data_IF_200358198082
#
_entry.id   IF_200358198082
#
_cell.length_a   1.000
_cell.length_b   1.000
_cell.length_c   1.000
_cell.angle_alpha   90.00
_cell.angle_beta   90.00
_cell.angle_gamma   90.00
#
_symmetry.space_group_name_H-M   'P 1'
#
loop_
_entity.id
_entity.type
_entity.pdbx_description
1 polymer ?
#
# COMPACT_ATOMS: atom_id res chain seq x y z
N UNK A 1 2.45 11.52 -14.38
CA UNK A 1 4.20 10.84 -14.86
C UNK A 1 4.04 10.12 -13.32
N UNK A 2 5.31 9.28 -13.65
CA UNK A 2 5.40 8.53 -12.28
C UNK A 2 6.48 7.61 -12.22
N UNK A 3 7.08 7.64 -11.57
CA UNK A 3 8.86 7.31 -11.31
C UNK A 3 9.04 6.69 -9.78
N UNK A 4 10.14 6.10 -10.26
CA UNK A 4 11.25 5.54 -8.72
C UNK A 4 11.89 6.61 -8.67
N UNK A 5 12.17 6.73 -7.18
CA UNK A 5 12.87 7.79 -6.33
C UNK A 5 14.44 8.36 -7.61
N UNK A 6 14.67 7.34 -8.10
CA UNK A 6 16.52 7.49 -8.42
C UNK A 6 16.08 8.28 -10.24
N UNK A 7 14.51 7.84 -10.76
CA UNK A 7 14.44 8.71 -12.03
C UNK A 7 13.65 9.76 -11.94
N UNK A 8 13.74 10.67 -10.81
CA UNK A 8 13.43 12.38 -10.41
C UNK A 8 13.50 13.04 -11.56
N UNK A 9 14.87 13.07 -11.07
CA UNK A 9 16.09 13.98 -12.16
C UNK A 9 16.07 13.93 -13.70
N UNK A 10 15.46 12.62 -14.13
CA UNK A 10 14.76 12.49 -15.38
C UNK A 10 13.84 13.34 -15.99
N UNK A 11 12.87 14.09 -15.08
CA UNK A 11 11.81 14.39 -15.53
C UNK A 11 11.87 16.28 -15.06
N UNK A 12 13.06 16.48 -15.13
CA UNK A 12 13.97 18.11 -14.40
C UNK A 12 13.66 19.22 -15.74
N UNK A 13 13.70 18.49 -16.99
CA UNK A 13 13.42 19.16 -17.97
C UNK A 13 11.48 19.07 -18.87
N UNK A 14 10.61 18.26 -17.91
CA UNK A 14 9.54 18.03 -18.22
C UNK A 14 8.69 19.43 -17.56
N UNK A 15 7.75 19.24 -18.17
CA UNK A 15 6.49 20.54 -17.64
C UNK A 15 5.79 20.43 -16.47
N UNK A 16 6.65 20.15 -15.13
CA UNK A 16 6.19 19.57 -13.94
C UNK A 16 5.63 20.57 -12.97
N UNK A 17 4.00 20.79 -12.52
CA UNK A 17 4.10 21.92 -11.81
C UNK A 17 3.57 21.56 -10.32
N UNK A 18 3.29 20.34 -10.06
CA UNK A 18 3.29 19.19 -9.37
C UNK A 18 4.00 18.19 -8.72
N UNK A 19 4.17 18.03 -7.52
CA UNK A 19 5.07 17.48 -7.05
C UNK A 19 5.14 16.48 -6.23
N UNK A 20 5.01 15.11 -5.71
CA UNK A 20 4.29 14.08 -4.78
C UNK A 20 5.23 13.40 -4.30
N UNK A 21 6.19 12.92 -3.62
CA UNK A 21 7.37 11.98 -2.75
C UNK A 21 6.99 11.46 -1.84
N UNK A 22 6.32 10.26 -2.15
CA UNK A 22 6.28 9.11 -0.99
C UNK A 22 7.29 7.88 -0.89
N UNK A 23 7.77 8.49 0.73
CA UNK A 23 9.35 8.05 1.78
C UNK A 23 9.10 6.78 2.32
N UNK A 24 9.53 5.60 2.98
CA UNK A 24 9.84 4.86 3.77
C UNK A 24 10.50 5.41 5.30
N UNK A 25 9.36 5.72 6.31
CA UNK A 25 9.90 6.37 7.64
C UNK A 25 11.11 6.70 7.42
N UNK A 26 11.32 7.46 8.54
CA UNK A 26 12.83 7.45 8.84
C UNK A 26 14.02 8.01 7.48
N UNK A 27 13.34 8.02 6.06
CA UNK A 27 14.58 7.90 4.78
C UNK A 27 14.46 9.50 5.31
N UNK A 28 15.60 9.73 5.19
CA UNK A 28 16.80 11.31 4.70
C UNK A 28 16.61 11.66 3.78
N UNK A 29 17.24 10.93 2.64
CA UNK A 29 17.06 10.87 1.44
C UNK A 29 16.03 10.97 0.57
N UNK A 30 15.38 12.90 0.66
CA UNK A 30 14.63 13.19 -0.14
C UNK A 30 14.71 13.04 -2.00
N UNK A 31 13.85 13.04 -2.43
CA UNK A 31 13.70 13.47 -3.98
C UNK A 31 14.23 15.33 -4.44
N UNK A 32 14.93 15.35 -5.09
CA UNK A 32 14.86 16.82 -5.25
C UNK A 32 13.76 17.09 -6.55
N UNK A 33 13.06 17.65 -6.20
CA UNK A 33 11.59 18.20 -6.93
C UNK A 33 11.99 18.85 -7.91
N UNK A 34 11.70 18.41 -9.45
CA UNK A 34 12.02 19.09 -10.91
C UNK A 34 12.13 20.67 -10.59
N UNK A 35 12.70 21.53 -11.25
CA UNK A 35 13.02 23.14 -11.04
C UNK A 35 11.29 23.84 -10.94
N UNK A 36 10.81 23.36 -11.66
CA UNK A 36 9.78 23.54 -12.22
C UNK A 36 8.23 23.92 -11.41
N UNK A 37 8.53 22.84 -10.24
CA UNK A 37 7.66 22.47 -9.08
C UNK A 37 6.95 23.85 -8.70
N UNK A 38 5.71 23.89 -8.49
CA UNK A 38 5.39 25.17 -8.17
C UNK A 38 4.35 24.85 -6.37
N UNK A 39 4.06 23.56 -6.95
CA UNK A 39 3.44 22.99 -5.42
C UNK A 39 4.09 21.33 -5.19
N UNK A 40 4.55 20.98 -4.20
CA UNK A 40 4.70 19.71 -3.82
C UNK A 40 4.22 19.28 -2.62
N UNK A 41 4.25 17.66 -2.10
CA UNK A 41 3.71 17.20 -1.03
C UNK A 41 5.02 15.85 -0.81
N UNK A 42 5.17 15.68 0.48
CA UNK A 42 5.99 14.52 0.77
C UNK A 42 5.19 13.86 1.88
N UNK A 43 5.10 12.63 1.60
CA UNK A 43 4.37 11.35 3.12
C UNK A 43 5.35 10.87 3.05
N UNK A 44 5.45 9.98 4.58
CA UNK A 44 6.07 9.44 4.73
C UNK A 44 5.35 7.72 5.78
N UNK A 45 5.20 6.82 4.43
CA UNK A 45 4.64 5.29 5.16
C UNK A 45 5.71 4.90 4.35
N UNK A 46 5.05 2.97 5.31
CA UNK A 46 5.85 2.00 4.13
C UNK A 46 4.78 1.34 3.22
N UNK A 47 5.12 0.81 1.88
CA UNK A 47 4.46 0.43 1.50
C UNK A 47 3.97 -1.07 1.37
N UNK A 48 2.62 -0.97 2.27
CA UNK A 48 2.37 -2.34 2.97
C UNK A 48 0.68 -2.09 2.49
N UNK A 49 0.45 -3.24 2.16
CA UNK A 49 -1.10 -3.41 1.62
C UNK A 49 -2.29 -4.17 3.01
N UNK A 50 -3.23 -4.42 2.73
CA UNK A 50 -4.15 -4.40 3.62
C UNK A 50 -4.07 -6.49 4.12
N UNK A 51 -2.97 -6.91 3.08
CA UNK A 51 -2.46 -8.19 3.48
C UNK A 51 -1.34 -8.67 4.23
N UNK A 52 -0.15 -7.05 3.86
CA UNK A 52 1.01 -7.36 4.93
C UNK A 52 1.31 -7.19 5.74
N UNK A 53 -0.01 -6.00 6.03
CA UNK A 53 -0.20 -5.55 7.65
C UNK A 53 -0.35 -6.42 8.77
N UNK A 54 -1.08 -7.39 8.46
CA UNK A 54 -1.71 -8.64 8.96
C UNK A 54 -0.79 -9.58 9.15
N UNK A 55 0.42 -9.37 8.98
CA UNK A 55 1.70 -10.46 8.64
C UNK A 55 2.86 -9.93 10.61
N UNK A 56 2.92 -10.67 11.09
CA UNK A 56 3.82 -10.79 12.18
C UNK A 56 5.08 -9.66 11.70
N UNK A 57 6.07 -10.34 10.92
CA UNK A 57 7.31 -9.66 10.43
C UNK A 57 6.87 -7.81 10.18
N UNK A 58 6.06 -7.44 10.00
CA UNK A 58 5.63 -6.31 9.33
C UNK A 58 4.75 -5.37 10.25
N UNK A 59 5.00 -5.97 11.87
CA UNK A 59 3.98 -5.05 12.81
C UNK A 59 4.67 -3.94 13.17
N UNK A 60 6.04 -4.08 13.35
CA UNK A 60 7.28 -2.19 13.28
C UNK A 60 6.86 -1.34 11.86
N UNK A 61 6.26 -1.52 10.67
CA UNK A 61 6.22 -0.65 9.62
C UNK A 61 4.93 -0.34 9.77
N UNK A 62 5.32 1.45 9.25
CA UNK A 62 3.75 2.30 9.53
C UNK A 62 3.44 1.99 7.97
N UNK A 63 1.89 1.20 7.88
CA UNK A 63 1.51 1.23 6.45
C UNK A 63 1.04 2.53 6.22
N UNK A 64 0.28 2.98 4.86
CA UNK A 64 -0.43 4.09 4.76
C UNK A 64 -2.40 3.37 5.56
N UNK A 65 -2.19 5.27 6.00
CA UNK A 65 -3.07 5.37 6.92
C UNK A 65 -4.58 6.25 6.18
N UNK A 66 -5.81 6.56 6.92
CA UNK A 66 -6.68 7.35 6.59
C UNK A 66 -6.29 8.95 6.00
N UNK A 67 -5.39 9.43 6.95
CA UNK A 67 -4.97 10.38 7.14
C UNK A 67 -4.32 10.92 6.02
N UNK A 68 -2.87 9.93 5.53
CA UNK A 68 -2.23 9.96 4.42
C UNK A 68 -3.02 10.14 2.83
N UNK A 69 -4.10 9.43 2.67
CA UNK A 69 -4.94 9.45 2.03
C UNK A 69 -5.75 11.51 1.76
N UNK A 70 -6.31 11.59 2.75
CA UNK A 70 -6.85 12.79 3.08
C UNK A 70 -5.89 13.80 2.36
N UNK A 71 -4.37 13.57 2.79
CA UNK A 71 -3.65 14.84 2.02
C UNK A 71 -3.91 14.40 1.28
N UNK A 72 -3.80 13.34 0.00
CA UNK A 72 -3.19 13.24 -1.12
C UNK A 72 -4.54 13.44 -2.01
N UNK A 73 -5.76 13.46 -1.23
CA UNK A 73 -7.03 14.13 -1.89
C UNK A 73 -7.09 15.32 -1.90
N UNK A 74 -6.85 15.98 -0.60
CA UNK A 74 -6.57 17.46 -0.49
C UNK A 74 -5.85 18.11 -2.01
N UNK A 75 -4.98 17.45 -1.80
CA UNK A 75 -3.94 17.66 -3.08
C UNK A 75 -4.22 17.39 -4.56
N UNK A 76 -4.89 16.70 -4.50
CA UNK A 76 -5.65 16.57 -6.55
C UNK A 76 -6.67 17.60 -6.12
N UNK A 77 -7.68 17.74 -5.24
CA UNK A 77 -8.69 19.06 -4.59
C UNK A 77 -8.09 20.44 -5.65
N UNK A 78 -6.97 20.76 -4.77
CA UNK A 78 -6.39 22.00 -5.17
C UNK A 78 -6.44 22.56 -6.86
N UNK A 79 -5.76 20.92 -7.52
CA UNK A 79 -5.81 20.90 -8.72
C UNK A 79 -7.15 21.15 -9.81
N UNK A 80 -8.10 20.81 -8.76
CA UNK A 80 -9.72 20.62 -9.89
C UNK A 80 -10.21 21.77 -10.90
N UNK A 81 -9.52 23.09 -10.27
CA UNK A 81 -9.60 24.43 -10.88
C UNK A 81 -8.36 24.85 -11.64
N UNK A 82 -7.78 24.22 -11.73
CA UNK A 82 -6.55 24.44 -12.55
C UNK A 82 -6.41 24.33 -14.18
N UNK A 83 -6.40 25.35 -14.94
CA UNK A 83 -6.78 24.68 -16.77
C UNK A 83 -5.53 24.15 -16.81
N UNK A 84 -4.16 24.06 -16.61
CA UNK A 84 -3.46 23.37 -17.06
C UNK A 84 -2.16 23.25 -15.79
N UNK A 85 -2.21 21.66 -15.49
CA UNK A 85 -0.76 21.38 -14.64
C UNK A 85 0.00 20.25 -15.43
N UNK A 86 1.41 20.14 -14.52
CA UNK A 86 1.94 18.46 -15.16
C UNK A 86 1.98 18.19 -13.38
N UNK A 87 1.42 16.83 -13.51
CA UNK A 87 1.85 15.89 -12.30
C UNK A 87 3.00 14.95 -11.95
N UNK A 88 3.67 14.82 -11.07
CA UNK A 88 4.97 14.02 -10.97
C UNK A 88 5.26 13.30 -9.76
N UNK A 89 4.78 12.01 -9.51
CA UNK A 89 5.03 11.66 -8.32
C UNK A 89 5.79 10.24 -8.78
N UNK A 90 6.57 10.00 -7.14
CA UNK A 90 7.76 8.74 -7.09
C UNK A 90 7.38 8.16 -5.91
N UNK A 91 7.63 7.47 -5.78
CA UNK A 91 8.13 6.80 -4.52
C UNK A 91 9.28 5.49 -4.76
N UNK A 92 9.78 4.89 -3.81
CA UNK A 92 10.83 4.41 -4.12
C UNK A 92 10.92 3.44 -5.29
N UNK A 93 9.95 2.27 -5.74
CA UNK A 93 10.38 1.43 -7.07
C UNK A 93 9.57 2.25 -8.29
N UNK A 94 8.77 3.23 -8.03
CA UNK A 94 7.40 3.81 -9.05
C UNK A 94 6.55 3.03 -9.15
N UNK A 95 6.29 1.63 -8.46
CA UNK A 95 5.49 0.77 -9.08
C UNK A 95 4.17 0.54 -8.03
N UNK A 96 4.33 0.46 -6.70
CA UNK A 96 3.15 0.61 -5.85
C UNK A 96 2.33 1.85 -5.45
N UNK A 97 2.96 2.26 -4.46
CA UNK A 97 2.78 3.80 -3.54
C UNK A 97 2.30 4.98 -4.75
N UNK A 98 3.33 5.38 -5.46
CA UNK A 98 3.41 6.40 -6.28
C UNK A 98 2.72 6.02 -7.44
N UNK A 99 1.72 4.75 -8.13
CA UNK A 99 0.68 4.85 -9.09
C UNK A 99 -0.85 4.58 -8.40
N UNK A 100 -0.22 3.88 -6.93
CA UNK A 100 -2.02 4.15 -6.40
C UNK A 100 -2.43 5.82 -5.61
N UNK A 101 -1.34 6.75 -5.64
CA UNK A 101 -1.57 7.99 -5.01
C UNK A 101 -1.76 8.76 -6.57
N UNK A 102 -1.35 8.71 -7.68
CA UNK A 102 -1.69 9.23 -9.13
C UNK A 102 -2.79 9.02 -9.27
N UNK A 103 -3.59 8.25 -9.26
CA UNK A 103 -5.01 7.69 -9.34
C UNK A 103 -5.79 8.42 -8.25
N UNK A 104 -5.39 8.30 -7.05
CA UNK A 104 -6.34 9.09 -6.22
C UNK A 104 -6.25 10.81 -6.09
N UNK A 105 -5.13 10.90 -6.16
CA UNK A 105 -5.27 12.66 -6.77
C UNK A 105 -5.66 13.01 -8.37
N UNK A 106 -5.31 12.08 -8.60
CA UNK A 106 -6.59 12.28 -10.19
C UNK A 106 -8.09 12.34 -10.49
N UNK A 107 -8.57 11.38 -9.56
CA UNK A 107 -9.91 11.08 -9.11
C UNK A 107 -9.92 12.35 -8.34
N UNK A 108 -9.47 13.06 -7.23
CA UNK A 108 -9.67 13.71 -6.51
C UNK A 108 -9.64 15.16 -7.37
N UNK A 109 -9.00 15.14 -8.49
CA UNK A 109 -8.82 16.05 -9.44
C UNK A 109 -10.56 16.41 -10.59
N UNK A 110 -11.21 15.43 -10.18
CA UNK A 110 -12.26 15.27 -10.69
C UNK A 110 -12.46 14.25 -12.11
N UNK A 111 -11.47 13.07 -12.12
CA UNK A 111 -11.48 12.30 -13.34
C UNK A 111 -12.32 11.08 -12.76
N UNK A 112 -13.05 10.72 -13.92
CA UNK A 112 -13.71 9.37 -13.24
C UNK A 112 -12.74 8.43 -12.74
N UNK A 113 -13.27 7.44 -12.01
CA UNK A 113 -12.16 6.22 -11.64
C UNK A 113 -11.13 5.56 -12.29
N UNK A 114 -11.90 5.06 -13.62
CA UNK A 114 -11.25 4.15 -14.42
C UNK A 114 -10.59 5.16 -15.40
N UNK A 115 -10.75 6.19 -15.57
CA UNK A 115 -10.04 7.25 -16.17
C UNK A 115 -8.71 7.79 -16.09
N UNK A 116 -8.88 7.95 -14.49
CA UNK A 116 -7.58 8.22 -13.81
C UNK A 116 -6.97 7.03 -13.55
N UNK A 117 -7.53 5.72 -13.49
CA UNK A 117 -6.96 4.21 -13.98
C UNK A 117 -5.95 3.83 -15.10
N UNK A 118 -6.69 4.23 -16.09
CA UNK A 118 -6.34 4.54 -17.66
C UNK A 118 -5.11 5.01 -17.70
N UNK A 119 -4.97 6.78 -17.26
CA UNK A 119 -3.93 7.46 -17.36
C UNK A 119 -3.07 6.98 -16.62
N UNK A 120 -2.66 6.28 -15.51
CA UNK A 120 -1.58 6.04 -14.77
C UNK A 120 -0.98 4.81 -15.45
N UNK A 121 -2.03 3.83 -15.78
CA UNK A 121 -1.38 2.82 -16.48
C UNK A 121 -0.76 2.99 -17.83
N UNK A 122 -1.59 3.80 -18.44
CA UNK A 122 -0.29 4.20 -20.03
C UNK A 122 1.09 5.20 -19.72
N UNK A 123 1.21 5.68 -18.48
CA UNK A 123 2.63 5.90 -17.95
C UNK A 123 3.73 5.04 -17.58
N UNK A 124 2.53 3.80 -16.64
CA UNK A 124 3.45 3.05 -15.76
C UNK A 124 2.69 1.98 -16.45
N UNK A 125 3.02 1.09 -16.90
CA UNK A 125 2.30 -0.32 -17.64
C UNK A 125 2.40 -1.48 -16.49
N UNK A 126 3.85 -1.42 -15.70
CA UNK A 126 4.20 -2.39 -14.73
C UNK A 126 3.71 -2.02 -13.62
N UNK A 127 2.62 -1.05 -13.20
CA UNK A 127 2.26 -0.64 -11.75
C UNK A 127 1.64 -1.92 -11.23
N UNK A 128 1.72 -2.46 -9.94
CA UNK A 128 1.12 -3.03 -9.20
C UNK A 128 0.05 -2.10 -8.03
N UNK A 129 -0.69 -1.11 -7.84
CA UNK A 129 -0.87 -0.17 -7.21
C UNK A 129 -1.19 -0.46 -5.87
N UNK A 130 -1.05 -0.03 -4.92
CA UNK A 130 -1.23 -0.43 -3.15
C UNK A 130 -2.46 -0.40 -2.90
N UNK A 131 -2.78 -1.78 -2.63
CA UNK A 131 -4.42 -1.85 -2.47
C UNK A 131 -4.68 -1.23 -1.71
N UNK A 132 -4.63 -0.89 -0.57
CA UNK A 132 -4.74 -0.56 0.74
C UNK A 132 -4.85 1.00 0.49
N UNK A 133 -4.11 1.46 0.19
CA UNK A 133 -4.29 3.42 -0.48
C UNK A 133 -5.94 3.40 -1.43
N UNK A 134 -5.75 2.42 -2.01
CA UNK A 134 -6.90 2.68 -3.13
C UNK A 134 -8.39 2.53 -2.56
N UNK A 135 -8.04 1.63 -1.19
CA UNK A 135 -9.10 0.85 -1.03
C UNK A 135 -9.78 2.00 0.49
N UNK A 136 -8.72 2.79 1.27
CA UNK A 136 -9.09 3.65 1.90
C UNK A 136 -9.45 4.86 1.15
N UNK A 137 -8.84 5.02 -0.05
CA UNK A 137 -9.62 6.60 -1.06
C UNK A 137 -10.78 5.92 -1.65
N UNK A 138 -11.31 4.63 -1.88
CA UNK A 138 -12.90 4.54 -1.87
C UNK A 138 -13.82 4.75 -0.62
N UNK A 139 -13.37 4.90 0.66
CA UNK A 139 -13.96 5.70 1.66
C UNK A 139 -13.98 6.86 1.58
N UNK A 140 -12.70 7.76 1.22
CA UNK A 140 -12.87 9.05 1.41
C UNK A 140 -13.68 9.68 0.36
N UNK A 141 -13.68 9.10 -0.87
CA UNK A 141 -14.12 9.51 -2.29
C UNK A 141 -15.17 9.39 -2.42
N UNK A 142 -15.55 8.17 -1.88
CA UNK A 142 -16.96 7.65 -1.72
C UNK A 142 -17.17 6.65 -3.15
N UNK A 143 -16.32 6.44 -3.42
CA UNK A 143 -16.31 5.44 -4.79
C UNK A 143 -16.87 4.02 -5.19
N UNK A 144 -17.52 3.61 -4.03
CA UNK A 144 -18.05 2.62 -3.67
C UNK A 144 -17.24 1.30 -4.30
N UNK A 145 -16.16 1.45 -3.29
CA UNK A 145 -14.62 -0.12 -3.94
C UNK A 145 -14.42 -0.09 -5.02
N UNK A 146 -14.24 0.95 -6.13
CA UNK A 146 -14.25 0.75 -7.84
C UNK A 146 -13.29 0.75 -7.71
N UNK A 147 -11.80 1.68 -6.83
CA UNK A 147 -10.70 1.85 -6.96
C UNK A 147 -10.20 0.42 -6.93
N UNK A 148 -10.17 0.11 -4.92
CA UNK A 148 -9.63 -0.85 -4.61
C UNK A 148 -10.09 -2.41 -5.86
N UNK A 149 -11.19 -2.46 -6.34
CA UNK A 149 -11.42 -3.39 -7.36
C UNK A 149 -10.82 -3.51 -8.69
N UNK A 150 -10.17 -2.60 -9.09
CA UNK A 150 -9.46 -2.11 -10.22
C UNK A 150 -8.34 -2.31 -10.23
N UNK A 151 -7.35 -1.92 -8.50
CA UNK A 151 -6.04 -2.75 -8.42
C UNK A 151 -6.22 -4.28 -8.20
N UNK A 152 -7.20 -4.61 -7.82
CA UNK A 152 -7.22 -6.17 -7.56
C UNK A 152 -6.92 -6.69 -8.87
N UNK A 153 -7.71 -6.49 -9.47
CA UNK A 153 -8.44 -7.36 -11.22
C UNK A 153 -6.97 -7.30 -12.06
N UNK A 154 -6.32 -5.91 -11.69
CA UNK A 154 -5.18 -5.45 -12.26
C UNK A 154 -4.04 -6.00 -11.80
N UNK A 155 -4.08 -6.62 -10.68
CA UNK A 155 -2.58 -7.30 -10.34
C UNK A 155 -2.94 -8.52 -10.54
N UNK A 156 -4.07 -9.27 -10.71
CA UNK A 156 -4.40 -10.99 -10.80
C UNK A 156 -4.07 -10.82 -12.46
N UNK A 157 -4.32 -9.98 -13.55
CA UNK A 157 -4.14 -10.02 -14.82
C UNK A 157 -2.93 -10.02 -14.89
N UNK A 158 -1.90 -9.11 -14.01
CA UNK A 158 -0.21 -9.34 -14.62
C UNK A 158 0.40 -10.60 -13.82
N UNK A 159 -0.48 -10.67 -12.88
CA UNK A 159 0.30 -12.09 -12.57
C UNK A 159 0.07 -13.23 -13.24
N UNK A 160 -1.22 -13.44 -13.74
CA UNK A 160 -1.42 -14.46 -14.70
C UNK A 160 -0.95 -14.15 -15.68
N UNK A 161 -0.83 -13.36 -16.41
CA UNK A 161 0.32 -13.02 -17.68
C UNK A 161 1.48 -13.53 -17.27
N UNK A 162 2.27 -13.11 -16.24
CA UNK A 162 3.84 -13.29 -15.90
C UNK A 162 3.67 -14.70 -15.47
N UNK A 163 2.82 -15.94 -15.56
CA UNK A 163 3.08 -16.84 -15.34
C UNK A 163 3.19 -17.43 -14.21
N UNK A 164 2.92 -16.56 -12.94
CA UNK A 164 3.31 -16.42 -11.84
C UNK A 164 1.82 -16.52 -10.86
N UNK A 165 2.42 -16.61 -9.30
CA UNK A 165 1.70 -16.63 -8.42
C UNK A 165 1.37 -15.72 -8.04
N UNK A 166 0.53 -14.69 -7.34
CA UNK A 166 0.67 -13.52 -6.52
C UNK A 166 1.52 -13.73 -5.08
N UNK A 167 2.62 -13.18 -4.77
CA UNK A 167 3.26 -13.35 -3.53
C UNK A 167 2.94 -13.00 -2.54
N UNK A 168 1.96 -12.21 -2.41
CA UNK A 168 1.04 -11.71 -1.35
C UNK A 168 -0.02 -12.65 -0.80
N UNK A 169 -0.43 -13.33 -1.59
CA UNK A 169 -1.45 -14.25 -1.39
C UNK A 169 -0.93 -15.85 -1.22
N UNK A 170 0.60 -16.36 -1.53
CA UNK A 170 1.58 -16.86 -1.20
C UNK A 170 1.88 -16.93 0.19
N UNK A 171 1.93 -15.50 0.80
CA UNK A 171 2.63 -15.33 1.88
C UNK A 171 1.44 -15.35 3.25
N UNK A 172 0.12 -15.00 2.52
CA UNK A 172 -1.34 -14.71 3.61
C UNK A 172 -1.42 -16.67 4.14
N UNK A 173 -1.53 -17.44 2.80
CA UNK A 173 -1.59 -18.74 3.30
C UNK A 173 -0.71 -19.51 3.96
N UNK A 174 0.49 -19.05 3.69
CA UNK A 174 1.88 -19.40 4.57
C UNK A 174 1.41 -19.24 6.21
N UNK A 175 1.50 -17.94 6.23
CA UNK A 175 0.70 -17.25 7.49
C UNK A 175 0.06 -18.12 8.55
N UNK A 176 -1.25 -18.05 7.15
CA UNK A 176 -2.67 -19.32 7.99
C UNK A 176 -2.10 -20.55 8.57
N UNK A 177 -0.83 -21.49 7.67
CA UNK A 177 -0.80 -22.76 8.19
C UNK A 177 -0.23 -22.77 9.55
N UNK A 178 1.13 -21.37 9.07
CA UNK A 178 1.88 -20.91 10.58
C UNK A 178 1.01 -20.94 11.98
N UNK A 179 0.35 -20.12 11.84
CA UNK A 179 -1.18 -20.04 12.89
C UNK A 179 -1.51 -21.07 13.23
N UNK A 180 -2.55 -21.68 12.34
CA UNK A 180 -2.74 -22.78 12.63
C UNK A 180 -1.66 -24.10 13.27
N UNK A 181 -0.34 -24.16 12.68
CA UNK A 181 0.04 -25.22 13.61
C UNK A 181 0.72 -24.43 14.77
N UNK A 182 1.08 -23.51 14.93
CA UNK A 182 1.44 -22.39 16.54
C UNK A 182 0.03 -23.09 17.47
N UNK A 183 -1.39 -22.94 17.14
CA UNK A 183 -2.44 -22.90 17.91
C UNK A 183 -2.70 -24.39 18.37
N UNK A 184 -2.23 -24.94 17.01
CA UNK A 184 -2.51 -26.70 17.58
C UNK A 184 -1.68 -27.40 18.15
N UNK A 185 0.05 -26.51 18.60
CA UNK A 185 1.13 -27.15 19.58
C UNK A 185 0.17 -26.50 20.86
N UNK A 186 0.03 -25.43 20.93
CA UNK A 186 -0.32 -24.86 22.46
C UNK A 186 -1.65 -25.52 22.66
N UNK A 187 -3.11 -25.86 21.69
CA UNK A 187 -3.60 -26.63 22.85
C UNK A 187 -3.60 -28.22 22.57
N UNK A 188 -2.52 -29.04 22.27
CA UNK A 188 -1.98 -29.95 22.61
C UNK A 188 -1.03 -30.08 23.78
N UNK A 189 0.00 -28.66 24.13
CA UNK A 189 -0.10 -28.88 25.74
C UNK A 189 -1.18 -28.29 26.62
N UNK A 190 -1.84 -27.76 25.87
CA UNK A 190 -2.94 -27.38 27.54
C UNK A 190 -3.79 -28.55 27.66
N UNK A 191 -4.12 -29.61 26.61
CA UNK A 191 -4.27 -30.96 27.24
C UNK A 191 -3.54 -31.71 27.63
N UNK A 192 -2.34 -31.72 27.73
CA UNK A 192 -1.47 -32.60 27.98
C UNK A 192 -0.98 -32.42 29.60
N UNK A 193 -1.25 -30.77 29.78
CA UNK A 193 -1.47 -30.67 30.98
C UNK A 193 -2.60 -31.04 32.25
N UNK A 194 -4.08 -31.01 31.55
CA UNK A 194 -5.04 -31.30 31.97
C UNK A 194 -5.19 -32.28 32.46
N UNK A 195 -4.66 -33.30 31.67
CA UNK A 195 -4.61 -34.89 31.55
C UNK A 195 -3.06 -35.49 32.66
N UNK A 196 -2.83 -34.50 33.08
CA UNK A 196 -1.43 -34.98 34.05
C UNK A 196 -2.47 -35.38 35.60
N UNK A 197 -2.19 -36.30 36.41
CA UNK A 197 -3.01 -36.98 37.45
C UNK A 197 -2.38 -35.82 38.44
N UNK A 198 -3.20 -35.41 39.41
CA UNK A 198 -3.15 -34.84 40.36
C UNK A 198 -2.25 -35.50 41.45
N UNK A 199 -1.25 -35.22 41.95
CA UNK A 199 -0.10 -35.91 43.15
C UNK A 199 -0.93 -35.30 44.19
N UNK A 200 -1.86 -36.32 44.64
CA UNK A 200 -2.53 -36.31 45.91
C UNK A 200 -1.67 -36.89 47.05
N UNK A 201 -1.18 -35.89 47.90
CA UNK A 201 0.00 -36.69 48.75
C UNK A 201 -1.35 -37.27 49.80
N UNK A 202 -1.22 -38.48 49.81
CA UNK A 202 -1.59 -39.13 50.86
C UNK A 202 -0.96 -39.08 52.26
N UNK A 203 -2.06 -38.62 52.92
CA UNK A 203 -1.33 -37.64 54.60
C UNK A 203 -1.18 -39.55 55.14
N UNK A 204 0.18 -39.20 55.59
CA UNK A 204 0.82 -40.29 56.51
C UNK A 204 -0.22 -40.68 57.34
N UNK A 205 0.12 -42.31 57.88
CA UNK A 205 -0.67 -43.01 58.95
C UNK A 205 0.54 -42.32 60.12
N UNK A 206 -0.13 -41.85 60.88
CA UNK A 206 0.37 -41.54 62.41
C UNK A 206 0.68 -43.29 63.04
#
# INVERSE_FOLDING_TARGET
>A
MVCSRESVENYHGHPVSHFVSLIDPGEKDQSIPPPSVERDLSLAFSDLDDIEVTLPRFKSYKPPEKEHIEELVGFGREMSDLSEWGLLLNCEAGISRSPAAAIIILTAAGYRPQTAFGLVRRVQPEMLPNRRMLRLSDEVLNTGGALHRMAEIHRQKAFLRAGYEDPTLVRQREAQLEAEQVWWKRWMRSMARRLRPENRKVPGLK
#
